data_IF_296171363439
#
_entry.id   IF_296171363439
#
_cell.length_a   1.000
_cell.length_b   1.000
_cell.length_c   1.000
_cell.angle_alpha   90.00
_cell.angle_beta   90.00
_cell.angle_gamma   90.00
#
_symmetry.space_group_name_H-M   'P 1'
#
loop_
_entity.id
_entity.type
_entity.pdbx_description
1 polymer ?
#
# COMPACT_ATOMS: atom_id res chain seq x y z
N UNK A 1 8.87 -8.70 2.17
CA UNK A 1 9.78 -8.58 3.45
C UNK A 1 9.99 -10.25 3.95
N UNK A 2 10.19 -10.40 5.10
CA UNK A 2 10.88 -11.89 5.66
C UNK A 2 9.43 -12.01 6.60
N UNK A 3 9.58 -13.08 7.48
CA UNK A 3 8.07 -13.82 8.24
C UNK A 3 8.29 -12.91 9.33
N UNK A 4 9.56 -12.13 9.82
CA UNK A 4 10.06 -12.30 11.12
C UNK A 4 9.68 -10.14 10.96
N UNK A 5 9.52 -9.85 10.05
CA UNK A 5 9.17 -8.41 9.63
C UNK A 5 7.81 -8.56 9.25
N UNK A 6 6.94 -9.52 8.70
CA UNK A 6 5.49 -9.55 8.63
C UNK A 6 5.28 -9.47 10.14
N UNK A 7 5.57 -10.44 11.02
CA UNK A 7 4.93 -10.22 12.48
C UNK A 7 4.89 -9.14 13.19
N UNK A 8 5.91 -8.49 13.35
CA UNK A 8 5.95 -7.21 13.49
C UNK A 8 5.34 -5.90 13.00
N UNK A 9 4.77 -6.19 11.85
CA UNK A 9 3.93 -5.44 11.16
C UNK A 9 2.58 -5.77 11.33
N UNK A 10 2.04 -7.00 11.81
CA UNK A 10 0.59 -7.32 12.72
C UNK A 10 -0.26 -6.66 13.27
N UNK A 11 0.49 -5.69 14.34
CA UNK A 11 -0.14 -4.96 15.52
C UNK A 11 -0.12 -3.61 14.72
N UNK A 12 0.33 -2.91 14.14
CA UNK A 12 0.55 -1.87 12.87
C UNK A 12 -0.52 -1.71 12.10
N UNK A 13 -0.27 -3.42 11.49
CA UNK A 13 -1.62 -3.65 10.35
C UNK A 13 -3.17 -3.08 10.76
N UNK A 14 -3.20 -4.43 12.23
CA UNK A 14 -4.27 -4.29 12.48
C UNK A 14 -5.14 -2.63 13.15
N UNK A 15 -4.57 -1.71 13.63
CA UNK A 15 -4.28 -0.32 13.40
C UNK A 15 -4.34 0.72 12.70
N UNK A 16 -4.24 0.01 11.50
CA UNK A 16 -4.32 1.29 10.32
C UNK A 16 -2.90 1.86 10.50
N UNK A 17 -1.36 1.83 10.71
CA UNK A 17 -0.88 2.67 11.08
C UNK A 17 0.39 2.16 10.29
N UNK A 18 0.02 1.44 8.86
CA UNK A 18 1.00 0.80 7.65
C UNK A 18 1.08 2.44 6.78
N UNK A 19 2.05 2.82 6.48
CA UNK A 19 2.44 3.06 5.26
C UNK A 19 2.07 2.29 3.97
N UNK A 20 1.68 2.90 2.78
CA UNK A 20 0.93 2.37 1.44
C UNK A 20 2.00 0.81 0.71
N UNK A 21 3.12 1.62 0.36
CA UNK A 21 4.38 0.52 0.18
C UNK A 21 4.55 -0.41 1.34
N UNK A 22 4.61 -0.73 2.50
CA UNK A 22 4.71 -1.55 3.83
C UNK A 22 3.48 -2.50 3.67
N UNK A 23 2.41 -1.82 3.80
CA UNK A 23 0.94 -2.40 3.46
C UNK A 23 1.09 -3.41 2.40
N UNK A 24 1.40 -2.99 1.00
CA UNK A 24 1.56 -3.53 -0.19
C UNK A 24 2.36 -4.95 -0.03
N UNK A 25 3.95 -4.97 0.34
CA UNK A 25 4.21 -5.87 0.67
C UNK A 25 4.05 -6.96 1.90
N UNK A 26 3.02 -6.10 2.71
CA UNK A 26 2.60 -6.90 4.03
C UNK A 26 1.36 -7.79 3.51
N UNK A 27 0.91 -7.74 2.27
CA UNK A 27 -0.39 -8.57 2.09
C UNK A 27 0.06 -9.58 1.02
N UNK A 28 1.02 -8.92 0.25
CA UNK A 28 1.35 -10.10 -0.99
C UNK A 28 2.21 -11.36 0.17
N UNK A 29 2.72 -11.22 1.23
CA UNK A 29 3.61 -12.26 1.82
C UNK A 29 2.29 -13.36 2.54
N UNK A 30 0.96 -12.29 2.99
CA UNK A 30 0.56 -12.98 3.94
C UNK A 30 -0.27 -13.96 2.80
N UNK A 31 -0.64 -13.62 1.40
CA UNK A 31 -1.03 -14.77 0.73
C UNK A 31 -0.31 -15.67 0.21
N UNK A 32 1.20 -15.99 0.34
CA UNK A 32 2.28 -16.88 -0.27
C UNK A 32 2.58 -17.39 0.95
N UNK A 33 2.67 -17.07 2.54
CA UNK A 33 2.80 -17.55 3.78
C UNK A 33 1.84 -17.59 4.08
N UNK A 34 1.52 -19.22 4.48
CA UNK A 34 0.37 -19.95 5.47
C UNK A 34 0.36 -19.62 7.03
N UNK A 35 1.90 -19.43 7.06
CA UNK A 35 2.23 -19.29 8.78
C UNK A 35 2.13 -18.08 9.15
N UNK A 36 2.51 -16.85 8.40
CA UNK A 36 1.91 -15.83 8.95
C UNK A 36 0.72 -15.32 8.58
N UNK A 37 -0.15 -16.06 7.89
CA UNK A 37 -1.60 -15.71 8.19
C UNK A 37 -2.03 -16.49 8.93
N UNK A 38 -2.03 -17.31 9.52
CA UNK A 38 -2.52 -17.90 10.64
C UNK A 38 -2.26 -17.10 12.01
N UNK A 39 -0.92 -16.65 11.99
CA UNK A 39 -0.66 -15.45 13.01
C UNK A 39 -1.29 -14.42 12.93
N UNK A 40 -1.51 -14.09 11.95
CA UNK A 40 -2.51 -12.71 11.69
C UNK A 40 -3.92 -12.97 11.97
N UNK A 41 -4.37 -14.06 12.26
CA UNK A 41 -5.68 -14.85 12.00
C UNK A 41 -6.00 -14.77 14.09
N UNK A 42 -5.18 -15.55 14.46
CA UNK A 42 -5.04 -15.41 16.16
C UNK A 42 -4.64 -14.48 16.34
N UNK A 43 -3.77 -12.87 16.30
CA UNK A 43 -3.64 -11.80 16.88
C UNK A 43 -5.05 -11.06 16.59
N UNK A 44 -5.67 -10.92 15.46
CA UNK A 44 -7.52 -10.55 15.44
C UNK A 44 -8.27 -10.91 15.98
N UNK A 45 -8.23 -12.32 16.06
CA UNK A 45 -9.36 -13.15 17.19
C UNK A 45 -9.17 -12.88 18.83
N UNK A 46 -7.72 -12.48 18.99
CA UNK A 46 -7.71 -11.38 20.24
C UNK A 46 -8.33 -10.26 20.02
N UNK A 47 -8.25 -9.61 19.57
CA UNK A 47 -8.45 -7.79 19.12
C UNK A 47 -9.58 -7.60 19.54
N UNK A 48 -10.30 -9.04 18.30
CA UNK A 48 -11.90 -9.08 18.36
C UNK A 48 -12.45 -9.13 19.86
N UNK A 49 -11.74 -10.40 20.44
CA UNK A 49 -12.20 -10.94 21.65
C UNK A 49 -12.39 -9.88 22.70
N UNK A 50 -11.33 -9.03 22.83
CA UNK A 50 -11.03 -8.03 23.85
C UNK A 50 -12.15 -6.90 23.52
N UNK A 51 -12.21 -6.48 22.01
CA UNK A 51 -13.70 -5.85 21.76
C UNK A 51 -14.98 -6.32 22.24
N UNK A 52 -14.99 -7.79 22.04
CA UNK A 52 -16.24 -7.93 22.32
C UNK A 52 -16.56 -8.38 23.63
N UNK A 53 -15.36 -8.69 24.80
CA UNK A 53 -16.29 -8.16 26.29
C UNK A 53 -16.04 -6.33 25.91
N UNK A 54 -15.76 -5.75 25.71
CA UNK A 54 -16.23 -4.34 25.86
C UNK A 54 -17.19 -3.95 25.02
N UNK A 55 -17.73 -4.84 24.12
CA UNK A 55 -19.60 -4.47 23.71
C UNK A 55 -20.11 -5.73 23.74
N UNK A 56 -20.74 -5.46 24.88
CA UNK A 56 -22.20 -6.50 25.07
C UNK A 56 -23.05 -6.60 23.86
N UNK A 57 -22.96 -7.66 22.48
CA UNK A 57 -23.61 -7.58 22.00
C UNK A 57 -23.59 -8.70 21.10
N UNK A 58 -24.22 -9.37 21.10
CA UNK A 58 -24.36 -11.16 20.52
C UNK A 58 -23.88 -11.26 19.09
N UNK A 59 -22.82 -12.06 18.76
CA UNK A 59 -22.46 -12.44 17.24
C UNK A 59 -21.98 -12.42 16.50
N UNK A 60 -20.33 -11.67 17.05
CA UNK A 60 -19.75 -10.82 16.20
C UNK A 60 -18.81 -12.05 15.36
N UNK A 61 -19.13 -11.72 14.05
CA UNK A 61 -18.78 -12.99 12.85
C UNK A 61 -17.04 -12.42 12.76
N UNK A 62 -16.09 -12.12 13.39
CA UNK A 62 -14.57 -12.15 13.59
C UNK A 62 -13.96 -12.86 12.36
N UNK A 63 -14.25 -14.06 11.35
CA UNK A 63 -13.82 -14.12 10.54
C UNK A 63 -14.33 -13.28 8.99
N UNK A 64 -15.70 -13.29 8.79
CA UNK A 64 -16.19 -12.46 8.29
C UNK A 64 -15.55 -10.60 7.98
N UNK A 65 -15.60 -10.45 9.47
CA UNK A 65 -15.10 -9.45 9.28
C UNK A 65 -13.67 -8.87 8.51
N UNK A 66 -13.09 -9.60 9.02
CA UNK A 66 -11.37 -10.09 8.72
C UNK A 66 -11.45 -10.24 7.55
N UNK A 67 -11.85 -11.33 6.94
CA UNK A 67 -11.99 -11.32 5.22
C UNK A 67 -12.65 -10.31 4.58
N UNK A 68 -13.55 -9.13 4.92
CA UNK A 68 -13.68 -8.21 4.07
C UNK A 68 -13.18 -7.06 4.15
N UNK A 69 -12.47 -7.04 5.54
CA UNK A 69 -11.13 -5.88 5.67
C UNK A 69 -9.63 -6.16 4.48
N UNK A 70 -9.31 -7.25 4.54
CA UNK A 70 -8.22 -7.76 3.97
C UNK A 70 -9.09 -7.76 2.35
N UNK A 71 -10.19 -7.83 1.81
CA UNK A 71 -10.52 -7.36 0.35
C UNK A 71 -10.69 -6.05 0.45
N UNK A 72 -11.22 -5.31 1.19
CA UNK A 72 -11.59 -3.45 1.05
C UNK A 72 -10.08 -3.47 1.03
N UNK A 73 -9.01 -3.71 2.12
CA UNK A 73 -7.80 -3.17 1.82
C UNK A 73 -7.15 -3.45 0.58
N UNK A 74 -6.64 -4.85 -0.13
CA UNK A 74 -6.38 -4.80 -1.69
C UNK A 74 -6.99 -4.02 -2.71
N UNK A 75 -8.62 -3.22 -2.27
CA UNK A 75 -9.47 -3.07 -2.97
C UNK A 75 -8.62 -1.27 -3.51
N UNK A 76 -8.55 -1.19 -2.31
CA UNK A 76 -7.80 -0.02 -1.88
C UNK A 76 -6.06 0.79 -2.34
N UNK A 77 -5.29 -1.06 -1.94
CA UNK A 77 -4.13 -1.20 -2.56
C UNK A 77 -4.01 -1.07 -3.79
N UNK A 78 -4.51 -1.60 -4.58
CA UNK A 78 -4.94 -1.45 -6.22
C UNK A 78 -5.27 -0.02 -6.83
N UNK A 79 -6.09 0.89 -6.05
CA UNK A 79 -6.68 1.89 -7.02
C UNK A 79 -5.37 2.70 -6.14
N UNK A 80 -4.79 3.23 -4.95
CA UNK A 80 -4.01 4.04 -5.25
C UNK A 80 -2.56 3.29 -5.90
N UNK A 81 -2.22 2.19 -6.03
CA UNK A 81 -1.14 1.65 -6.65
C UNK A 81 -0.93 2.19 -8.41
N UNK A 82 -2.30 2.02 -9.01
CA UNK A 82 -2.35 2.35 -10.46
C UNK A 82 -2.46 3.94 -10.41
N UNK A 83 -3.17 4.73 -9.37
CA UNK A 83 -3.05 6.56 -9.30
C UNK A 83 -1.33 6.34 -9.13
N UNK A 84 -0.95 5.71 -8.67
CA UNK A 84 0.70 6.64 -7.98
C UNK A 84 1.97 6.49 -8.93
N UNK A 85 1.50 4.95 -9.81
CA UNK A 85 2.27 4.63 -11.03
C UNK A 85 2.13 5.29 -12.28
N UNK A 86 0.57 5.76 -12.24
CA UNK A 86 -0.08 6.61 -13.16
C UNK A 86 0.57 8.27 -12.89
N UNK A 87 0.52 8.69 -11.37
CA UNK A 87 1.27 10.33 -11.43
C UNK A 87 2.84 10.26 -11.49
N UNK A 88 3.47 9.39 -11.37
CA UNK A 88 4.62 8.89 -11.34
C UNK A 88 5.26 8.95 -13.26
N UNK A 89 4.54 8.23 -13.83
CA UNK A 89 4.13 8.02 -15.51
C UNK A 89 4.42 9.45 -15.90
N UNK A 90 3.34 10.52 -15.29
CA UNK A 90 2.66 11.19 -15.62
C UNK A 90 3.94 12.88 -15.68
N UNK A 91 4.29 12.66 -14.00
CA UNK A 91 5.42 13.64 -13.79
C UNK A 91 6.69 13.32 -14.87
N UNK A 92 7.19 11.93 -14.91
CA UNK A 92 8.41 12.02 -16.16
C UNK A 92 8.39 12.55 -17.20
N UNK A 93 6.82 12.29 -17.78
CA UNK A 93 6.96 12.50 -19.07
C UNK A 93 6.83 14.07 -19.00
N UNK A 94 6.38 14.93 -18.23
CA UNK A 94 6.64 16.60 -18.34
C UNK A 94 7.67 16.69 -17.75
N UNK A 95 8.68 16.30 -17.08
CA UNK A 95 9.82 15.95 -16.55
C UNK A 95 10.53 16.11 -18.45
N UNK A 96 10.25 14.92 -19.57
CA UNK A 96 11.35 14.44 -20.39
C UNK A 96 10.47 15.62 -21.16
N UNK A 97 9.54 16.59 -21.79
CA UNK A 97 8.76 17.79 -22.10
C UNK A 97 9.48 18.62 -22.20
N UNK A 98 9.75 19.37 -20.63
CA UNK A 98 10.84 20.40 -20.83
C UNK A 98 12.20 20.57 -20.81
N UNK A 99 12.78 19.10 -20.90
CA UNK A 99 13.88 19.16 -21.35
C UNK A 99 14.17 19.15 -22.97
N UNK A 100 13.51 18.54 -23.75
CA UNK A 100 13.09 18.63 -25.08
C UNK A 100 12.76 19.90 -25.40
N UNK A 101 11.81 20.93 -24.73
CA UNK A 101 11.90 22.07 -25.06
C UNK A 101 13.44 23.08 -24.91
N UNK A 102 13.59 22.70 -23.96
CA UNK A 102 15.21 23.51 -23.50
C UNK A 102 15.95 22.53 -24.55
N UNK A 103 16.65 21.63 -24.67
CA UNK A 103 17.34 21.28 -26.21
C UNK A 103 17.33 21.83 -26.91
N UNK A 104 15.78 22.01 -27.68
CA UNK A 104 15.69 23.10 -28.70
C UNK A 104 15.36 23.91 -28.41
N UNK A 105 15.54 25.22 -27.64
CA UNK A 105 15.94 26.41 -26.82
C UNK A 105 17.55 26.48 -27.56
N UNK A 106 18.22 25.63 -26.86
CA UNK A 106 19.79 25.48 -26.79
C UNK A 106 19.70 25.53 -28.18
N UNK A 107 19.30 24.43 -29.03
CA UNK A 107 19.82 24.64 -30.41
C UNK A 107 19.19 26.06 -31.57
N UNK A 108 18.42 26.14 -30.96
CA UNK A 108 18.02 27.56 -31.66
C UNK A 108 18.88 28.85 -31.17
N UNK A 109 19.18 28.82 -29.87
CA UNK A 109 20.27 29.96 -29.93
C UNK A 109 21.53 29.64 -30.69
N UNK A 110 22.25 28.26 -30.42
CA UNK A 110 23.31 28.48 -31.09
C UNK A 110 23.36 28.10 -32.33
N UNK A 111 22.01 28.24 -33.85
CA UNK A 111 21.48 28.85 -34.71
C UNK A 111 21.86 29.92 -35.21
N UNK A 112 20.61 30.80 -33.96
CA UNK A 112 20.72 31.86 -34.33
C UNK A 112 21.77 33.00 -34.06
N UNK A 113 22.72 32.50 -33.42
CA UNK A 113 23.63 33.38 -32.62
C UNK A 113 23.71 33.99 -32.09
N UNK A 114 23.19 33.88 -30.65
CA UNK A 114 23.10 34.90 -29.60
C UNK A 114 24.28 34.06 -29.16
N UNK A 115 25.23 34.49 -29.24
CA UNK A 115 26.81 35.08 -28.33
C UNK A 115 27.78 35.17 -29.32
#
# INVERSE_FOLDING_TARGET
>A
MTCKEAERLVIPYIHHQLDDDTMSEFLEHIEVCPNCKEELEIYYTVEAGIRQLDKDTGHYNIKGDMEADLQASRQRLHGIHVLDVARYAADTLIVISVAMMLVLQARIWWQCGIF
#
